data_IF_038521476853
#
_entry.id   IF_038521476853
#
_cell.length_a   1.000
_cell.length_b   1.000
_cell.length_c   1.000
_cell.angle_alpha   90.00
_cell.angle_beta   90.00
_cell.angle_gamma   90.00
#
_symmetry.space_group_name_H-M   'P 1'
#
loop_
_entity.id
_entity.type
_entity.pdbx_description
1 polymer ?
#
# COMPACT_ATOMS: atom_id res chain seq x y z
N UNK A 1 -4.61 -5.30 32.39
CA UNK A 1 -3.84 -5.11 31.21
C UNK A 1 -4.78 -5.84 29.79
N UNK A 2 -4.90 -4.86 29.23
CA UNK A 2 -5.94 -5.07 27.63
C UNK A 2 -5.53 -4.08 27.10
N UNK A 3 -5.81 -4.65 25.28
CA UNK A 3 -5.77 -4.45 24.37
C UNK A 3 -6.59 -3.59 24.27
N UNK A 4 -6.96 -2.23 24.00
CA UNK A 4 -8.31 -1.81 23.48
C UNK A 4 -8.26 -1.93 21.97
N UNK A 5 -9.32 -2.01 21.16
CA UNK A 5 -9.77 -2.00 19.55
C UNK A 5 -10.29 -0.42 19.41
N UNK A 6 -9.71 0.58 18.56
CA UNK A 6 -10.39 1.43 18.24
C UNK A 6 -10.56 1.07 16.52
N UNK A 7 -11.38 0.43 16.05
CA UNK A 7 -11.96 0.31 15.37
C UNK A 7 -13.87 0.16 14.92
N UNK A 8 -14.43 -1.25 13.97
CA UNK A 8 -15.26 -0.93 13.69
C UNK A 8 -15.85 -2.06 14.40
N UNK A 9 -17.25 -2.55 14.87
CA UNK A 9 -17.90 -3.15 15.59
C UNK A 9 -17.41 -5.03 14.99
N UNK A 10 -17.56 -5.27 13.91
CA UNK A 10 -17.62 -5.93 13.08
C UNK A 10 -16.03 -6.98 13.63
N UNK A 11 -15.12 -5.57 13.39
CA UNK A 11 -13.75 -6.55 13.77
C UNK A 11 -13.56 -6.30 15.06
N UNK A 12 -13.82 -5.82 15.86
CA UNK A 12 -14.62 -6.24 17.46
C UNK A 12 -14.37 -7.70 17.46
N UNK A 13 -15.85 -8.07 17.11
CA UNK A 13 -16.33 -9.44 16.94
C UNK A 13 -15.20 -10.70 16.78
N UNK A 14 -14.32 -10.25 15.87
CA UNK A 14 -13.19 -11.17 15.22
C UNK A 14 -12.22 -11.02 16.50
N UNK A 15 -12.00 -9.82 16.59
CA UNK A 15 -10.68 -10.09 17.30
C UNK A 15 -10.94 -10.17 18.91
N UNK A 16 -12.08 -10.11 19.51
CA UNK A 16 -12.88 -10.29 20.32
C UNK A 16 -12.65 -12.29 20.56
N UNK A 17 -12.98 -13.13 19.81
CA UNK A 17 -13.02 -13.89 19.34
C UNK A 17 -11.49 -14.71 19.79
N UNK A 18 -10.52 -14.16 18.76
CA UNK A 18 -8.92 -14.38 18.98
C UNK A 18 -8.27 -14.44 20.41
N UNK A 19 -8.63 -13.33 21.11
CA UNK A 19 -8.63 -12.77 22.25
C UNK A 19 -9.10 -13.63 23.37
N UNK A 20 -10.11 -13.86 23.41
CA UNK A 20 -10.82 -15.04 24.85
C UNK A 20 -10.22 -16.35 24.13
N UNK A 21 -9.68 -16.94 23.06
CA UNK A 21 -8.97 -18.23 22.90
C UNK A 21 -7.69 -18.14 23.31
N UNK A 22 -6.92 -17.00 23.54
CA UNK A 22 -5.62 -16.47 24.11
C UNK A 22 -5.49 -16.51 25.26
N UNK A 23 -7.30 -16.25 25.78
CA UNK A 23 -7.12 -15.69 27.35
C UNK A 23 -6.41 -14.40 27.85
N UNK A 24 -6.01 -13.31 26.79
CA UNK A 24 -5.68 -12.19 26.75
C UNK A 24 -6.91 -11.29 27.17
N UNK A 25 -6.68 -10.09 27.90
CA UNK A 25 -7.41 -9.02 27.86
C UNK A 25 -7.49 -8.11 26.95
N UNK A 26 -8.84 -7.93 26.52
CA UNK A 26 -9.85 -7.33 25.48
C UNK A 26 -10.86 -6.16 25.75
N UNK A 27 -10.50 -4.80 25.14
CA UNK A 27 -11.80 -4.22 24.72
C UNK A 27 -12.43 -4.03 23.35
N UNK A 28 -13.22 -4.05 22.90
CA UNK A 28 -13.52 -4.21 21.72
C UNK A 28 -13.92 -2.67 20.77
N UNK A 29 -14.05 -1.68 22.02
CA UNK A 29 -14.54 -0.29 21.25
C UNK A 29 -14.53 0.40 22.80
N UNK A 30 -14.14 2.13 22.70
CA UNK A 30 -13.97 2.62 24.14
C UNK A 30 -15.38 3.10 24.54
N UNK A 31 -15.89 3.05 24.45
CA UNK A 31 -17.26 2.91 25.54
C UNK A 31 -17.38 1.37 26.38
N UNK A 32 -16.46 0.71 26.15
CA UNK A 32 -16.57 -0.76 27.05
C UNK A 32 -15.52 -0.60 27.86
N UNK A 33 -14.46 0.98 27.79
CA UNK A 33 -13.66 1.10 28.73
C UNK A 33 -14.27 1.39 30.19
N UNK A 34 -14.08 0.38 31.04
CA UNK A 34 -14.76 0.61 32.67
C UNK A 34 -13.38 1.38 33.58
N UNK A 35 -12.36 1.14 33.23
CA UNK A 35 -10.79 1.60 34.09
C UNK A 35 -9.76 1.56 33.03
N UNK A 36 -9.63 3.18 32.78
CA UNK A 36 -8.26 3.63 31.71
C UNK A 36 -7.26 2.95 31.74
N UNK A 37 -6.50 2.74 33.42
CA UNK A 37 -5.58 2.40 33.92
C UNK A 37 -5.30 1.00 33.07
N UNK A 38 -5.89 0.27 33.06
CA UNK A 38 -6.36 -1.34 32.42
C UNK A 38 -5.50 -1.13 31.01
N UNK A 39 -5.90 -0.51 30.02
CA UNK A 39 -5.27 -0.14 28.84
C UNK A 39 -4.15 0.26 28.47
N UNK A 40 -3.41 -1.01 28.23
CA UNK A 40 -2.37 -0.49 28.29
C UNK A 40 -1.57 -0.75 26.19
N UNK A 41 -2.35 -1.04 25.45
CA UNK A 41 -2.18 -1.35 23.75
C UNK A 41 -3.49 -0.85 23.41
N UNK A 42 -2.96 0.30 22.60
CA UNK A 42 -3.99 0.30 21.51
C UNK A 42 -4.26 0.17 20.09
N UNK A 43 -5.21 -0.58 19.49
CA UNK A 43 -4.80 -1.29 18.04
C UNK A 43 -5.84 0.21 17.41
N UNK A 44 -5.52 0.82 16.48
CA UNK A 44 -6.49 1.65 15.87
C UNK A 44 -5.83 2.15 14.27
N UNK A 45 -6.66 2.46 13.32
CA UNK A 45 -6.22 3.28 11.88
C UNK A 45 -5.79 4.49 12.42
N UNK A 46 -6.60 5.37 13.13
CA UNK A 46 -6.39 6.14 13.21
C UNK A 46 -6.35 6.27 14.93
N UNK A 47 -6.00 7.26 15.56
CA UNK A 47 -6.02 6.86 17.34
C UNK A 47 -6.65 8.18 17.04
N UNK A 48 -7.66 7.83 18.61
CA UNK A 48 -8.08 9.19 19.25
C UNK A 48 -7.41 10.17 19.25
N UNK A 49 -8.16 11.38 19.78
CA UNK A 49 -7.59 12.93 19.55
C UNK A 49 -6.91 13.07 20.99
N UNK A 50 -7.21 12.10 21.96
CA UNK A 50 -6.78 12.24 23.60
C UNK A 50 -5.89 10.87 24.11
N UNK A 51 -4.79 10.41 24.00
CA UNK A 51 -4.30 9.73 24.80
C UNK A 51 -3.93 9.73 25.67
N UNK A 52 -3.76 10.65 26.06
CA UNK A 52 -3.55 10.93 27.86
C UNK A 52 -4.57 10.17 28.47
N UNK A 53 -5.71 10.16 28.42
CA UNK A 53 -7.32 9.46 29.05
C UNK A 53 -6.17 8.28 29.21
N UNK A 54 -5.44 7.32 28.57
CA UNK A 54 -4.84 6.12 29.30
C UNK A 54 -3.63 5.91 29.34
N UNK A 55 -3.82 6.65 31.32
CA UNK A 55 -2.22 6.82 32.01
C UNK A 55 -1.03 5.03 31.64
N UNK A 56 -1.96 4.31 31.71
CA UNK A 56 -0.63 3.12 31.58
C UNK A 56 -0.41 2.48 30.50
N UNK A 57 -0.82 3.48 29.36
CA UNK A 57 -1.00 3.10 27.75
C UNK A 57 1.43 3.35 27.54
N UNK A 58 1.55 1.84 26.69
CA UNK A 58 2.40 1.65 26.26
C UNK A 58 2.70 1.33 25.14
N UNK A 59 1.84 1.39 23.98
CA UNK A 59 1.90 0.55 22.64
C UNK A 59 0.83 1.04 21.80
N UNK A 60 0.78 2.18 21.00
CA UNK A 60 0.11 1.90 20.02
C UNK A 60 0.23 0.99 18.52
N UNK A 61 -0.54 0.73 18.08
CA UNK A 61 -0.32 -0.57 16.51
C UNK A 61 -1.41 -0.28 15.59
N UNK A 62 -0.29 0.26 15.03
CA UNK A 62 -1.18 0.88 13.47
C UNK A 62 -1.92 -0.38 12.96
N UNK A 63 -2.82 -0.65 12.85
CA UNK A 63 -3.28 -1.60 12.01
C UNK A 63 -3.01 -1.85 10.43
N UNK A 64 -2.64 -0.44 10.07
CA UNK A 64 -2.11 -0.49 8.96
C UNK A 64 -0.80 -1.01 8.37
N UNK A 65 -0.25 -0.87 6.82
CA UNK A 65 0.65 -0.59 6.47
C UNK A 65 1.68 0.57 6.74
N UNK A 66 1.03 1.55 6.58
CA UNK A 66 1.54 3.15 6.49
C UNK A 66 1.04 3.40 7.71
N UNK A 67 2.19 4.49 8.68
CA UNK A 67 2.54 5.00 9.62
C UNK A 67 1.88 6.88 9.50
N UNK A 68 2.24 7.57 8.19
CA UNK A 68 2.69 8.66 8.11
C UNK A 68 1.54 9.55 8.67
N UNK A 69 0.67 9.15 8.78
CA UNK A 69 -0.40 9.62 9.36
C UNK A 69 -0.82 10.01 10.45
N UNK A 70 -0.02 9.17 11.36
CA UNK A 70 0.12 9.46 12.91
C UNK A 70 0.54 10.51 13.30
N UNK A 71 0.05 11.71 13.98
CA UNK A 71 0.86 12.84 14.90
C UNK A 71 1.78 11.91 16.14
N UNK A 72 2.23 13.17 16.55
CA UNK A 72 3.63 12.58 17.93
C UNK A 72 2.73 12.41 18.57
N UNK A 73 3.50 11.02 19.42
CA UNK A 73 2.35 10.06 20.37
C UNK A 73 3.27 10.75 21.67
N UNK A 74 2.56 10.82 22.93
CA UNK A 74 3.08 10.60 24.07
C UNK A 74 4.15 10.41 24.21
N UNK A 75 5.28 10.49 24.81
CA UNK A 75 6.63 10.42 25.84
C UNK A 75 6.11 8.95 26.21
N UNK A 76 7.27 7.94 26.31
CA UNK A 76 7.45 6.83 26.50
C UNK A 76 6.64 5.89 26.04
N UNK A 77 5.47 6.10 24.79
CA UNK A 77 4.32 5.56 24.10
C UNK A 77 5.43 5.01 22.98
N UNK A 78 5.35 3.91 22.45
CA UNK A 78 5.97 3.66 21.19
C UNK A 78 4.90 3.03 20.23
N UNK A 79 5.50 3.61 18.84
CA UNK A 79 4.70 3.07 17.66
C UNK A 79 5.10 1.87 17.32
N UNK A 80 3.58 0.59 16.89
CA UNK A 80 4.34 -0.08 15.98
C UNK A 80 3.30 -0.34 14.95
N UNK A 81 3.98 -1.10 13.98
CA UNK A 81 3.21 -0.70 12.54
C UNK A 81 3.28 -2.21 12.13
N UNK A 82 1.91 -2.66 11.44
CA UNK A 82 1.29 -3.70 11.55
C UNK A 82 2.52 -4.16 9.80
N UNK A 83 3.27 -5.87 9.93
CA UNK A 83 3.45 -6.18 8.56
C UNK A 83 2.97 -7.19 8.64
N UNK A 84 1.94 -7.51 7.73
CA UNK A 84 0.89 -8.34 7.03
C UNK A 84 1.03 -9.21 5.77
N UNK A 85 1.53 -10.54 6.16
CA UNK A 85 2.28 -11.27 4.60
C UNK A 85 1.29 -11.57 3.62
N UNK A 86 2.00 -10.80 2.44
CA UNK A 86 0.83 -10.58 0.96
C UNK A 86 0.19 -9.79 0.85
N UNK A 87 0.07 -8.38 1.55
CA UNK A 87 -0.57 -6.70 1.55
C UNK A 87 0.24 -6.85 0.34
N UNK A 88 1.86 -6.16 0.10
CA UNK A 88 2.59 -6.28 -0.75
C UNK A 88 2.08 -6.66 -2.28
N UNK A 89 1.79 -8.32 -1.86
CA UNK A 89 1.42 -8.78 -3.23
C UNK A 89 -0.06 -8.28 -3.75
N UNK A 90 -1.05 -7.77 -3.09
CA UNK A 90 -2.56 -7.40 -2.94
C UNK A 90 -1.96 -6.30 -3.56
N UNK A 91 -1.37 -5.01 -2.86
CA UNK A 91 -1.22 -4.10 -3.38
C UNK A 91 -0.43 -4.00 -4.95
N UNK A 92 0.63 -4.73 -5.39
CA UNK A 92 1.25 -5.01 -6.33
C UNK A 92 -0.14 -5.52 -7.68
N UNK A 93 -0.84 -6.68 -7.28
CA UNK A 93 -2.28 -6.70 -7.65
C UNK A 93 -2.61 -6.00 -8.19
N UNK A 94 -3.36 -4.78 -7.52
CA UNK A 94 -4.15 -3.57 -8.15
C UNK A 94 -3.17 -3.01 -8.91
N UNK A 95 -1.62 -2.25 -8.84
CA UNK A 95 -1.34 -1.31 -9.49
C UNK A 95 -1.04 -1.71 -10.79
N UNK A 96 -0.46 -3.21 -10.98
CA UNK A 96 -0.85 -3.64 -12.30
C UNK A 96 -1.92 -4.39 -13.04
N UNK A 97 -2.99 -4.21 -12.20
CA UNK A 97 -4.50 -3.83 -13.16
C UNK A 97 -4.65 -2.54 -13.42
N UNK A 98 -4.83 -1.70 -12.57
CA UNK A 98 -4.77 -0.58 -13.13
C UNK A 98 -3.93 0.28 -14.26
N UNK A 99 -2.69 -0.21 -13.96
CA UNK A 99 -1.65 0.14 -14.97
C UNK A 99 -2.49 -0.57 -16.44
N UNK A 100 -2.73 -1.55 -16.72
CA UNK A 100 -3.13 -2.49 -17.71
C UNK A 100 -4.33 -1.55 -17.90
N UNK A 101 -5.20 -1.44 -17.24
CA UNK A 101 -6.54 -0.97 -17.42
C UNK A 101 -6.65 0.47 -18.21
N UNK A 102 -5.27 1.40 -17.61
CA UNK A 102 -5.50 2.22 -18.30
C UNK A 102 -4.59 2.51 -19.73
N UNK A 103 -3.74 1.37 -19.99
CA UNK A 103 -3.07 1.06 -20.71
C UNK A 103 -3.63 0.86 -22.13
N UNK A 104 -4.75 -0.08 -22.11
CA UNK A 104 -6.01 -1.03 -22.70
C UNK A 104 -6.77 0.53 -22.85
N UNK A 105 -6.82 1.54 -22.80
CA UNK A 105 -8.01 2.54 -22.49
C UNK A 105 -9.22 1.86 -22.05
N UNK A 106 -9.55 1.28 -20.56
CA UNK A 106 -10.74 0.34 -20.19
C UNK A 106 -11.52 1.57 -20.02
N UNK A 107 -11.09 2.43 -19.40
CA UNK A 107 -11.79 3.62 -19.12
C UNK A 107 -12.91 4.37 -20.42
N UNK A 108 -12.48 4.06 -20.95
CA UNK A 108 -13.03 4.79 -22.31
C UNK A 108 -14.15 3.73 -23.36
N UNK A 109 -13.65 2.37 -23.02
CA UNK A 109 -14.43 1.55 -23.59
C UNK A 109 -15.69 1.19 -22.65
N UNK A 110 -15.45 0.89 -21.09
CA UNK A 110 -16.80 1.17 -20.50
C UNK A 110 -17.58 2.21 -20.19
N UNK A 111 -17.16 3.42 -20.63
CA UNK A 111 -18.15 4.92 -21.02
C UNK A 111 -18.82 4.64 -22.00
N UNK A 112 -18.05 4.11 -23.37
CA UNK A 112 -19.01 4.08 -25.06
C UNK A 112 -19.97 2.77 -24.66
N UNK A 113 -19.35 1.73 -23.67
CA UNK A 113 -20.24 0.13 -23.95
C UNK A 113 -21.42 0.74 -23.28
N UNK A 114 -21.47 1.50 -21.96
CA UNK A 114 -22.79 2.48 -21.22
C UNK A 114 -23.53 2.99 -22.51
N UNK A 115 -22.82 3.82 -23.39
CA UNK A 115 -23.76 4.44 -24.50
C UNK A 115 -24.63 3.59 -25.30
N UNK A 116 -24.08 2.05 -25.43
CA UNK A 116 -23.62 1.02 -26.64
C UNK A 116 -23.40 1.55 -27.81
N UNK A 117 -22.04 2.21 -27.66
CA UNK A 117 -21.28 3.02 -28.69
C UNK A 117 -20.48 1.56 -29.07
N UNK A 118 -20.06 1.62 -30.25
CA UNK A 118 -18.68 0.65 -30.45
C UNK A 118 -17.84 1.48 -31.38
N UNK A 119 -16.75 1.70 -30.75
CA UNK A 119 -15.37 2.81 -30.95
C UNK A 119 -14.49 2.22 -30.89
N UNK A 120 -13.50 1.87 -32.10
CA UNK A 120 -11.93 1.35 -31.67
C UNK A 120 -11.15 2.31 -31.70
N UNK A 121 -10.22 2.09 -30.58
CA UNK A 121 -9.29 3.07 -30.40
C UNK A 121 -8.11 2.48 -30.83
N UNK A 122 -6.59 2.71 -31.62
CA UNK A 122 -5.29 2.64 -32.10
C UNK A 122 -5.02 1.40 -30.63
N UNK A 123 -4.40 0.40 -31.16
CA UNK A 123 -4.02 -0.47 -29.97
C UNK A 123 -2.61 0.00 -29.82
N UNK A 124 -1.99 -0.09 -28.21
CA UNK A 124 -0.59 0.41 -28.58
C UNK A 124 0.26 -0.52 -27.95
N UNK A 125 1.72 -0.80 -28.05
CA UNK A 125 2.80 -1.83 -27.82
C UNK A 125 2.90 -1.15 -26.19
N UNK A 126 2.47 -2.15 -25.03
CA UNK A 126 3.35 -2.43 -23.64
C UNK A 126 4.66 -1.30 -23.98
N UNK A 127 5.61 -1.36 -24.70
CA UNK A 127 7.22 -0.88 -24.46
C UNK A 127 6.87 0.67 -25.23
N UNK A 128 5.76 1.23 -25.75
CA UNK A 128 5.66 2.48 -25.93
C UNK A 128 5.39 3.27 -25.13
N UNK A 129 4.66 2.79 -24.07
CA UNK A 129 4.18 3.53 -22.55
C UNK A 129 5.23 3.47 -21.38
N UNK A 130 5.47 4.44 -20.52
CA UNK A 130 6.41 5.09 -19.79
C UNK A 130 5.67 4.96 -18.37
N UNK A 131 5.90 4.23 -17.52
CA UNK A 131 5.37 4.23 -16.33
C UNK A 131 6.24 4.94 -14.93
N UNK A 132 5.55 6.04 -14.49
CA UNK A 132 6.34 6.98 -13.61
C UNK A 132 6.13 6.06 -12.57
N UNK A 133 6.87 5.47 -11.28
CA UNK A 133 6.64 4.73 -9.95
C UNK A 133 7.14 6.04 -8.86
N UNK A 134 6.33 6.47 -7.70
CA UNK A 134 6.80 7.20 -7.41
C UNK A 134 6.94 6.74 -5.68
N UNK A 135 8.50 6.28 -5.26
CA UNK A 135 8.36 5.51 -3.92
C UNK A 135 8.92 4.25 -4.52
N UNK A 136 10.27 3.48 -4.48
CA UNK A 136 10.92 2.53 -4.40
C UNK A 136 10.97 1.38 -3.24
N UNK A 137 10.08 1.87 -2.17
CA UNK A 137 10.16 0.81 -1.00
C UNK A 137 9.89 -0.61 -1.40
N UNK A 138 9.60 -1.58 -0.33
CA UNK A 138 9.42 -2.91 -0.61
C UNK A 138 8.39 -2.91 -1.74
N UNK A 139 7.07 -2.27 -1.59
CA UNK A 139 6.05 -2.49 -2.71
C UNK A 139 5.91 -2.03 -4.05
N UNK A 140 6.75 -0.45 -3.86
CA UNK A 140 6.94 0.19 -5.16
C UNK A 140 8.21 -0.96 -5.96
N UNK A 141 8.78 -1.48 -5.48
CA UNK A 141 10.15 -2.06 -5.97
C UNK A 141 9.24 -3.67 -7.27
N UNK A 142 8.13 -4.52 -5.68
CA UNK A 142 7.76 -5.57 -6.09
C UNK A 142 6.70 -5.43 -7.45
N UNK A 143 6.00 -4.00 -7.30
CA UNK A 143 5.12 -3.58 -8.74
C UNK A 143 5.93 -3.04 -9.89
N UNK A 144 7.49 -2.42 -9.59
CA UNK A 144 8.39 -2.19 -10.62
C UNK A 144 8.70 -3.88 -11.64
N UNK A 145 9.18 -4.47 -10.83
CA UNK A 145 9.47 -6.02 -10.98
C UNK A 145 8.58 -6.57 -11.92
N UNK A 146 6.63 -6.55 -11.59
CA UNK A 146 5.78 -6.81 -12.19
C UNK A 146 5.76 -6.31 -13.58
N UNK A 147 5.67 -4.78 -13.81
CA UNK A 147 5.40 -4.34 -14.89
C UNK A 147 6.46 -4.16 -15.91
N UNK A 148 7.69 -4.67 -15.11
CA UNK A 148 8.69 -4.58 -16.44
C UNK A 148 8.70 -6.23 -16.80
N UNK A 149 8.07 -7.33 -16.05
CA UNK A 149 7.59 -8.64 -16.80
C UNK A 149 6.73 -8.56 -17.67
N UNK A 150 5.90 -7.60 -17.89
CA UNK A 150 4.69 -7.01 -18.95
C UNK A 150 5.64 -6.38 -20.27
N UNK A 151 6.42 -6.11 -20.33
CA UNK A 151 7.07 -5.15 -20.99
C UNK A 151 7.05 -3.37 -20.78
N UNK A 152 6.32 -2.69 -20.25
CA UNK A 152 6.23 -2.35 -19.33
C UNK A 152 7.08 -1.31 -18.81
N UNK A 153 7.95 -0.11 -19.74
CA UNK A 153 8.95 0.66 -18.68
C UNK A 153 8.47 1.45 -17.96
N UNK A 154 9.25 1.13 -16.79
CA UNK A 154 8.92 2.48 -15.57
C UNK A 154 9.98 3.59 -15.41
N UNK A 155 9.74 4.30 -14.81
CA UNK A 155 11.11 4.92 -14.34
C UNK A 155 10.53 5.48 -12.98
N UNK A 156 11.66 5.62 -12.12
CA UNK A 156 11.46 6.02 -10.60
C UNK A 156 11.69 7.25 -10.75
N UNK A 157 10.47 8.20 -10.78
CA UNK A 157 10.20 9.41 -10.17
C UNK A 157 10.56 10.05 -8.86
N UNK A 158 10.53 9.43 -7.71
CA UNK A 158 11.97 9.82 -6.58
C UNK A 158 12.95 10.41 -7.37
N UNK A 159 13.53 9.94 -7.88
CA UNK A 159 15.03 10.45 -8.40
C UNK A 159 15.01 11.45 -9.47
N UNK A 160 13.78 11.86 -9.65
CA UNK A 160 13.25 12.97 -10.49
C UNK A 160 13.24 14.36 -9.76
N UNK A 161 12.59 14.27 -7.92
CA UNK A 161 11.59 15.18 -7.48
C UNK A 161 12.76 16.08 -6.37
N UNK A 162 14.04 15.52 -6.74
CA UNK A 162 15.57 16.32 -6.17
C UNK A 162 15.51 15.45 -4.91
N UNK A 163 17.32 15.38 -4.76
CA UNK A 163 18.12 15.34 -3.69
C UNK A 163 17.71 15.70 -2.30
N UNK A 164 17.44 15.30 -1.84
CA UNK A 164 16.93 15.60 -0.15
C UNK A 164 17.32 14.83 0.38
N UNK A 165 18.12 15.48 1.54
CA UNK A 165 19.17 14.67 2.39
C UNK A 165 18.52 13.73 3.43
N UNK A 166 19.29 12.55 3.27
CA UNK A 166 18.80 11.73 4.50
C UNK A 166 18.48 10.56 4.34
N UNK A 167 18.94 9.37 3.19
CA UNK A 167 19.12 7.95 3.49
C UNK A 167 19.76 7.45 2.49
N UNK A 168 20.97 7.25 2.75
CA UNK A 168 21.78 6.54 2.07
C UNK A 168 21.38 4.96 1.87
N UNK A 169 20.75 4.21 1.01
CA UNK A 169 20.87 3.07 0.24
C UNK A 169 21.65 3.08 -0.30
N UNK A 170 23.12 2.16 0.06
CA UNK A 170 24.08 1.59 -0.87
C UNK A 170 23.42 0.82 -2.09
N UNK A 171 22.98 1.20 -2.90
CA UNK A 171 23.03 0.07 -4.02
C UNK A 171 23.76 0.93 -5.43
N UNK A 172 24.74 0.95 -5.26
CA UNK A 172 25.78 0.88 -6.87
C UNK A 172 24.95 -0.10 -7.29
N UNK A 173 24.39 -0.14 -8.52
CA UNK A 173 23.94 -0.76 -10.15
C UNK A 173 23.76 0.13 -11.24
N UNK A 174 24.54 0.49 -11.69
CA UNK A 174 24.44 1.15 -12.90
C UNK A 174 23.57 0.17 -14.19
N UNK A 175 22.31 0.41 -14.48
CA UNK A 175 22.16 0.13 -16.01
C UNK A 175 21.71 1.24 -16.80
N UNK A 176 22.59 1.18 -17.73
CA UNK A 176 22.32 1.83 -19.27
C UNK A 176 21.57 0.83 -19.36
N UNK A 177 20.91 0.40 -20.76
CA UNK A 177 20.11 -0.28 -21.63
C UNK A 177 20.60 0.54 -22.96
N UNK A 178 21.88 0.50 -23.50
CA UNK A 178 22.63 1.08 -24.51
C UNK A 178 21.97 -0.19 -25.48
N UNK A 179 21.11 -0.39 -26.63
CA UNK A 179 21.01 -1.50 -27.59
C UNK A 179 20.52 -0.55 -28.99
N UNK A 180 21.29 -0.51 -30.03
CA UNK A 180 21.09 -0.13 -31.10
C UNK A 180 20.98 -1.38 -32.09
N UNK A 181 19.94 -1.54 -32.85
CA UNK A 181 19.96 -2.72 -34.49
C UNK A 181 18.05 -2.66 -34.19
N UNK A 182 18.07 -3.05 -35.59
CA UNK A 182 16.35 -3.31 -35.74
C UNK A 182 16.14 -4.89 -35.86
N UNK A 183 14.96 -5.27 -35.40
CA UNK A 183 14.40 -6.73 -35.44
C UNK A 183 13.48 -6.36 -36.62
N UNK A 184 13.39 -6.86 -38.30
CA UNK A 184 12.96 -6.63 -39.40
C UNK A 184 11.65 -7.85 -39.02
N UNK A 185 10.61 -7.01 -39.48
CA UNK A 185 9.29 -7.66 -39.23
C UNK A 185 8.81 -8.09 -40.49
N UNK A 186 9.10 -9.17 -41.22
CA UNK A 186 8.41 -9.38 -42.90
C UNK A 186 7.66 -10.81 -42.60
N UNK A 187 6.75 -10.47 -43.12
CA UNK A 187 5.34 -11.40 -43.37
C UNK A 187 4.46 -12.15 -42.16
N UNK A 188 3.02 -12.08 -41.97
CA UNK A 188 2.33 -12.67 -41.93
C UNK A 188 0.97 -12.16 -41.68
N UNK A 189 0.52 -11.50 -42.49
CA UNK A 189 -1.00 -11.35 -42.41
C UNK A 189 -1.49 -12.58 -43.62
N UNK A 190 -2.10 -13.70 -43.30
CA UNK A 190 -3.33 -14.14 -44.00
C UNK A 190 -4.38 -14.86 -43.02
#
# INVERSE_FOLDING_TARGET
MALLLHSTPERGTVWGRIFAEAGEGFIADAAGVTDPAQVTHLACWTPPADLSRYPDLRTVICVGAGTDHFPALPEGVALSRTIAPGIEAMVRDWVVMATLALHRDLPFYLDHAARGEWQPRPARLARTRRIGIMGMGRIGRLAAESLQALALPFRDTAALAGRSKGSRSSARSGWTPFWPGPISWSACCR
#
